data_IF_811962598128
#
_entry.id   IF_811962598128
#
_cell.length_a   1.000
_cell.length_b   1.000
_cell.length_c   1.000
_cell.angle_alpha   90.00
_cell.angle_beta   90.00
_cell.angle_gamma   90.00
#
_symmetry.space_group_name_H-M   'P 1'
#
loop_
_entity.id
_entity.type
_entity.pdbx_description
1 polymer ?
#
# COMPACT_ATOMS: atom_id res chain seq x y z
N UNK A 1 9.84 9.20 7.08
CA UNK A 1 10.18 8.50 5.79
C UNK A 1 10.01 9.24 4.79
N UNK A 2 10.94 9.32 3.52
CA UNK A 2 9.95 10.34 2.46
C UNK A 2 9.53 9.35 1.75
N UNK A 3 8.25 10.76 1.21
CA UNK A 3 7.14 9.87 0.28
C UNK A 3 7.57 8.64 -0.77
N UNK A 4 8.32 7.71 -0.79
CA UNK A 4 8.42 6.39 -1.46
C UNK A 4 7.20 5.35 -1.25
N UNK A 5 7.57 4.81 -2.39
CA UNK A 5 6.76 2.94 -2.27
C UNK A 5 7.01 2.04 -1.36
N UNK A 6 6.35 1.99 -0.38
CA UNK A 6 6.43 1.17 0.42
C UNK A 6 6.77 -0.15 0.23
N UNK A 7 7.84 -0.84 1.08
CA UNK A 7 8.20 -2.60 0.30
C UNK A 7 7.63 -3.16 1.14
N UNK A 8 7.65 -4.52 0.34
CA UNK A 8 7.20 -5.97 1.01
C UNK A 8 8.99 -6.19 1.80
N UNK A 9 7.62 -6.81 2.71
CA UNK A 9 9.25 -7.17 4.11
C UNK A 9 9.81 -8.25 3.40
N UNK A 10 9.46 -9.11 2.51
CA UNK A 10 10.75 -9.82 2.02
C UNK A 10 11.35 -9.39 0.86
N UNK A 11 11.07 -8.85 0.37
CA UNK A 11 11.47 -7.95 -0.79
C UNK A 11 13.10 -7.11 -0.12
N UNK A 12 12.95 -7.06 1.10
CA UNK A 12 13.91 -6.13 2.09
C UNK A 12 15.42 -7.02 2.02
N UNK A 13 15.36 -8.05 1.38
CA UNK A 13 16.67 -8.97 1.31
C UNK A 13 17.55 -8.33 0.44
N UNK A 14 17.24 -8.35 -0.84
CA UNK A 14 17.50 -7.16 -2.28
C UNK A 14 18.22 -5.84 -1.83
N UNK A 15 17.87 -5.46 -0.69
CA UNK A 15 18.62 -4.27 -0.50
C UNK A 15 20.02 -3.88 0.09
N UNK A 16 19.43 -5.02 0.99
CA UNK A 16 21.03 -5.78 1.79
C UNK A 16 20.53 -6.36 2.86
N UNK A 17 21.77 -7.35 3.38
CA UNK A 17 21.60 -7.96 4.95
C UNK A 17 20.85 -7.19 6.00
N UNK A 18 21.72 -5.97 6.15
CA UNK A 18 20.91 -4.77 7.37
C UNK A 18 19.44 -4.16 6.89
N UNK A 19 19.09 -4.43 5.79
CA UNK A 19 17.90 -4.00 5.64
C UNK A 19 16.94 -5.15 5.70
N UNK A 20 17.34 -6.69 6.08
CA UNK A 20 16.14 -7.73 5.74
C UNK A 20 16.24 -7.89 7.72
N UNK A 21 17.25 -7.85 8.42
CA UNK A 21 17.48 -7.60 9.71
C UNK A 21 16.50 -6.31 10.34
N UNK A 22 16.34 -5.36 9.61
CA UNK A 22 15.49 -4.29 9.91
C UNK A 22 14.05 -4.96 9.67
N UNK A 23 13.84 -5.26 8.59
CA UNK A 23 12.40 -6.17 8.39
C UNK A 23 11.99 -7.07 8.90
N UNK A 24 12.82 -7.86 9.77
CA UNK A 24 12.33 -8.69 10.46
C UNK A 24 12.86 -8.72 12.23
N UNK A 25 13.22 -6.78 12.37
CA UNK A 25 12.83 -6.11 13.90
C UNK A 25 11.76 -5.71 13.20
N UNK A 26 10.56 -5.04 12.68
CA UNK A 26 9.46 -3.94 12.04
C UNK A 26 8.79 -5.69 12.48
N UNK A 27 8.47 -6.84 11.30
CA UNK A 27 7.74 -7.61 12.00
C UNK A 27 7.56 -8.29 13.17
N UNK A 28 9.47 -8.36 13.84
CA UNK A 28 8.36 -9.28 15.12
C UNK A 28 8.36 -8.10 16.37
N UNK A 29 8.06 -6.98 16.24
CA UNK A 29 8.00 -6.03 16.85
C UNK A 29 6.47 -5.41 16.75
N UNK A 30 5.68 -5.77 15.87
CA UNK A 30 4.40 -5.18 15.21
C UNK A 30 3.68 -5.58 15.84
N UNK A 31 2.88 -4.50 16.32
CA UNK A 31 1.61 -4.47 17.61
C UNK A 31 0.26 -3.41 17.23
N UNK A 32 0.92 -2.48 16.22
CA UNK A 32 -0.09 -1.82 15.36
C UNK A 32 0.21 -1.76 13.88
N UNK A 33 -1.19 -1.78 13.31
CA UNK A 33 -1.00 -1.73 11.47
C UNK A 33 -2.24 -1.10 11.21
N UNK A 34 -2.34 -0.37 9.75
CA UNK A 34 -3.13 -0.02 9.34
C UNK A 34 -3.31 -0.51 8.13
N UNK A 35 -5.06 -0.89 7.62
CA UNK A 35 -5.19 -1.61 7.14
C UNK A 35 -4.90 -0.94 5.44
N UNK A 36 -4.75 -1.53 4.59
CA UNK A 36 -4.16 -1.01 3.41
C UNK A 36 -5.70 -1.37 2.45
N UNK A 37 -7.04 -0.24 2.18
CA UNK A 37 -7.40 0.20 1.25
C UNK A 37 -7.42 -0.13 -0.54
N UNK A 38 -7.59 -0.89 -1.13
CA UNK A 38 -7.22 -0.96 -2.56
C UNK A 38 -8.45 0.40 -3.36
N UNK A 39 -8.26 0.87 -2.76
CA UNK A 39 -9.20 2.80 -3.01
C UNK A 39 -8.00 3.25 -4.37
N UNK A 40 -8.96 4.01 -5.49
CA UNK A 40 -7.76 4.60 -6.34
C UNK A 40 -8.60 5.84 -7.19
N UNK A 41 -8.36 6.92 -7.39
CA UNK A 41 -7.00 7.07 -6.94
C UNK A 41 -6.74 7.83 -5.76
N UNK A 42 -5.20 7.29 -5.59
CA UNK A 42 -4.84 8.26 -4.08
C UNK A 42 -4.80 9.64 -4.34
N UNK A 43 -5.77 10.57 -3.16
CA UNK A 43 -6.34 11.73 -3.04
C UNK A 43 -5.62 12.28 -2.15
N UNK A 44 -4.43 13.31 -2.08
CA UNK A 44 -3.79 14.24 -1.16
C UNK A 44 -4.65 15.77 -1.55
N UNK A 45 -5.11 15.88 0.07
CA UNK A 45 -5.99 17.21 0.49
C UNK A 45 -5.55 17.49 1.66
N UNK A 46 -6.33 19.05 1.97
CA UNK A 46 -5.47 19.66 3.14
C UNK A 46 -5.47 20.75 3.20
N UNK A 47 -4.76 21.79 4.10
CA UNK A 47 -4.25 23.11 3.96
C UNK A 47 -3.35 23.24 3.53
N UNK A 48 -2.59 23.93 2.52
CA UNK A 48 -1.15 24.38 1.55
C UNK A 48 -0.87 24.99 3.15
N UNK A 49 0.53 24.86 3.61
CA UNK A 49 1.02 25.50 5.05
C UNK A 49 1.39 26.81 4.25
N UNK A 50 1.41 26.79 2.97
CA UNK A 50 2.46 27.98 2.44
C UNK A 50 1.74 29.51 2.23
N UNK A 51 0.06 29.35 2.33
CA UNK A 51 -0.42 30.54 1.79
C UNK A 51 -2.05 29.86 2.42
N UNK A 52 -2.19 29.03 3.24
CA UNK A 52 -3.72 28.58 4.08
C UNK A 52 -4.60 28.25 3.34
N UNK A 53 -4.41 27.90 1.92
CA UNK A 53 -5.83 27.75 0.43
C UNK A 53 -5.83 26.09 0.77
N UNK A 54 -7.02 25.43 1.30
CA UNK A 54 -7.21 24.14 0.88
C UNK A 54 -7.13 24.05 -0.39
N UNK A 55 -6.66 22.72 -0.46
CA UNK A 55 -6.37 21.95 -1.62
C UNK A 55 -6.80 20.88 -1.87
N UNK A 56 -6.83 20.20 -3.33
CA UNK A 56 -6.90 18.86 -3.76
C UNK A 56 -5.85 18.60 -4.47
N UNK A 57 -5.26 16.95 -5.01
CA UNK A 57 -4.62 16.96 -5.56
C UNK A 57 -4.31 15.16 -5.69
N UNK A 58 -3.67 14.90 -6.52
CA UNK A 58 -2.64 13.29 -6.53
C UNK A 58 -1.44 13.39 -5.77
N UNK A 59 -0.78 12.24 -5.55
CA UNK A 59 0.68 12.21 -5.18
C UNK A 59 1.66 13.41 -5.60
N UNK A 60 0.95 13.69 -7.16
CA UNK A 60 1.81 15.08 -8.16
C UNK A 60 2.20 16.18 -7.05
N UNK A 61 1.29 16.53 -6.05
CA UNK A 61 1.91 17.71 -5.27
C UNK A 61 3.02 17.36 -4.52
N UNK A 62 3.57 16.48 -4.31
CA UNK A 62 5.11 15.92 -4.07
C UNK A 62 6.11 16.09 -4.87
N UNK A 63 5.46 16.57 -6.36
CA UNK A 63 6.78 16.16 -7.10
C UNK A 63 7.91 17.31 -7.46
N UNK A 64 9.18 16.73 -7.87
CA UNK A 64 10.04 17.74 -7.67
C UNK A 64 10.14 18.95 -8.78
N UNK A 65 9.35 18.76 -10.03
CA UNK A 65 9.41 19.31 -11.44
C UNK A 65 8.65 20.02 -11.35
N UNK A 66 6.90 19.43 -11.68
CA UNK A 66 5.80 20.09 -11.74
C UNK A 66 5.13 19.45 -10.94
N UNK A 67 4.56 20.50 -9.85
CA UNK A 67 3.47 20.10 -8.77
C UNK A 67 2.25 20.59 -9.63
N UNK A 68 1.76 19.73 -9.09
CA UNK A 68 0.19 19.73 -9.18
C UNK A 68 -0.52 19.52 -7.93
N UNK A 69 -1.14 21.17 -7.84
CA UNK A 69 -1.53 21.53 -6.68
C UNK A 69 -3.25 22.23 -7.17
N UNK A 70 -4.09 21.70 -6.71
CA UNK A 70 -5.60 22.64 -6.99
C UNK A 70 -6.26 23.16 -6.11
N UNK A 71 -6.49 24.38 -5.95
CA UNK A 71 -7.39 25.04 -4.96
C UNK A 71 -8.80 25.48 -5.57
N UNK A 72 -8.75 24.94 -7.05
CA UNK A 72 -10.14 25.77 -7.89
C UNK A 72 -10.40 24.63 -8.97
N UNK A 73 -11.35 25.11 -9.60
CA UNK A 73 -12.31 23.78 -10.97
C UNK A 73 -10.85 24.05 -11.89
N UNK A 74 -10.58 25.41 -12.48
CA UNK A 74 -9.38 25.89 -12.90
C UNK A 74 -7.86 25.19 -12.71
N UNK A 75 -7.66 24.85 -11.62
CA UNK A 75 -6.37 24.05 -11.47
C UNK A 75 -6.47 22.96 -11.99
N UNK A 76 -7.66 22.15 -11.24
CA UNK A 76 -8.04 20.84 -11.60
C UNK A 76 -8.27 20.45 -13.27
N UNK A 77 -8.67 21.69 -13.80
CA UNK A 77 -9.05 21.75 -15.75
C UNK A 77 -7.45 21.56 -16.31
N UNK A 78 -6.63 22.46 -15.97
CA UNK A 78 -5.20 22.50 -16.25
C UNK A 78 -4.25 21.54 -15.90
N UNK A 79 -4.13 20.75 -14.76
CA UNK A 79 -3.95 19.49 -14.13
C UNK A 79 -4.02 17.83 -14.34
N UNK A 80 -5.37 18.15 -14.97
CA UNK A 80 -5.53 16.73 -15.30
C UNK A 80 -7.13 16.61 -15.98
N UNK A 81 -6.88 15.60 -16.22
CA UNK A 81 -8.27 15.42 -17.45
C UNK A 81 -9.20 13.97 -16.84
N UNK A 82 -10.06 13.84 -17.44
CA UNK A 82 -10.97 12.33 -17.56
C UNK A 82 -11.52 11.89 -16.11
N UNK A 83 -11.55 10.91 -15.76
CA UNK A 83 -11.92 10.36 -14.42
C UNK A 83 -11.34 11.37 -12.97
N UNK A 84 -10.16 11.27 -12.93
CA UNK A 84 -8.95 12.11 -12.11
C UNK A 84 -9.81 13.15 -11.84
N UNK A 85 -9.92 14.08 -12.81
CA UNK A 85 -10.20 14.77 -12.63
C UNK A 85 -11.93 15.32 -12.14
N UNK A 86 -12.76 14.51 -12.80
CA UNK A 86 -14.39 14.34 -11.93
C UNK A 86 -13.91 14.09 -10.33
N UNK A 87 -13.31 13.10 -10.00
CA UNK A 87 -13.23 13.05 -8.56
C UNK A 87 -12.47 13.93 -7.60
N UNK A 88 -11.55 14.70 -8.54
CA UNK A 88 -11.40 15.50 -7.44
C UNK A 88 -11.66 16.73 -7.70
N UNK A 89 -12.91 17.11 -8.79
CA UNK A 89 -13.87 17.90 -8.51
C UNK A 89 -14.79 17.62 -7.49
N UNK A 90 -15.21 16.55 -7.15
CA UNK A 90 -16.25 15.65 -5.88
C UNK A 90 -15.18 15.88 -4.83
N UNK A 91 -14.15 15.70 -4.46
CA UNK A 91 -13.02 16.04 -3.51
C UNK A 91 -13.41 17.70 -2.90
N UNK A 92 -12.74 18.66 -4.23
CA UNK A 92 -12.69 20.08 -3.46
C UNK A 92 -14.04 20.67 -3.00
N UNK A 93 -14.99 19.81 -3.83
CA UNK A 93 -16.55 20.11 -3.07
C UNK A 93 -16.93 19.80 -1.72
N UNK A 94 -16.79 18.83 -1.75
CA UNK A 94 -17.41 17.64 -0.74
C UNK A 94 -16.22 16.91 0.63
N UNK A 95 -14.88 17.32 0.76
CA UNK A 95 -13.88 17.15 1.64
C UNK A 95 -14.13 18.26 2.91
N UNK A 96 -13.51 18.33 4.09
CA UNK A 96 -13.95 19.08 5.02
C UNK A 96 -12.81 19.94 4.90
N UNK A 97 -12.23 21.09 5.03
CA UNK A 97 -11.07 21.92 5.14
C UNK A 97 -10.47 21.44 6.70
N UNK A 98 -9.70 20.64 6.44
CA UNK A 98 -8.76 20.17 7.87
C UNK A 98 -7.56 20.71 7.51
N UNK A 99 -6.92 21.50 8.62
CA UNK A 99 -5.59 21.55 9.43
C UNK A 99 -4.69 20.19 8.85
N UNK A 100 -3.61 20.66 8.37
CA UNK A 100 -2.19 19.94 7.92
C UNK A 100 -2.81 19.01 6.71
N UNK A 101 -1.97 18.12 6.15
CA UNK A 101 -1.93 17.60 4.69
C UNK A 101 -2.29 16.12 4.67
N UNK A 102 -3.30 15.21 4.20
CA UNK A 102 -3.99 14.07 4.30
C UNK A 102 -3.67 12.99 3.00
N UNK A 103 -3.21 12.23 3.17
CA UNK A 103 -3.58 11.54 1.47
C UNK A 103 -4.43 9.96 1.86
N UNK A 104 -5.49 10.07 1.42
CA UNK A 104 -6.30 9.14 1.55
C UNK A 104 -6.38 8.19 -0.04
N UNK A 105 -6.77 6.93 0.13
CA UNK A 105 -7.12 6.49 -1.12
C UNK A 105 -8.89 6.47 -1.42
N UNK A 106 -9.28 7.13 -2.82
CA UNK A 106 -10.53 7.34 -2.97
C UNK A 106 -11.45 5.59 -3.37
N UNK A 107 -12.52 5.83 -2.28
CA UNK A 107 -13.43 4.20 -2.45
C UNK A 107 -14.43 4.51 -3.66
N UNK A 108 -15.36 5.45 -3.65
CA UNK A 108 -16.53 5.56 -4.42
C UNK A 108 -17.38 7.05 -4.08
N UNK A 109 -17.74 7.19 -4.93
CA UNK A 109 -19.77 8.24 -4.52
C UNK A 109 -20.38 7.13 -4.02
N UNK A 110 -20.82 7.65 -2.84
CA UNK A 110 -21.90 7.37 -1.77
C UNK A 110 -23.34 6.95 -2.31
N UNK A 111 -24.28 6.89 -1.95
CA UNK A 111 -25.39 6.12 -1.41
C UNK A 111 -26.07 4.62 -2.19
N UNK A 112 -24.80 4.50 -2.45
CA UNK A 112 -24.51 2.42 -2.48
C UNK A 112 -24.08 1.83 -1.27
N UNK A 113 -24.04 0.45 -1.24
CA UNK A 113 -23.30 -0.34 -0.49
C UNK A 113 -21.87 -0.97 -0.75
N UNK A 114 -22.11 -1.08 -2.22
CA UNK A 114 -20.85 -2.10 -2.80
C UNK A 114 -20.21 -1.54 -3.57
N UNK A 115 -18.34 -1.17 -3.83
CA UNK A 115 -17.67 -0.40 -4.15
C UNK A 115 -16.12 -1.06 -4.41
N UNK A 116 -16.33 -1.08 -5.54
CA UNK A 116 -15.26 -1.44 -6.81
C UNK A 116 -14.41 -0.61 -6.98
N UNK A 117 -13.41 -0.06 -6.20
CA UNK A 117 -12.58 1.31 -6.76
C UNK A 117 -11.18 0.58 -7.52
N UNK A 118 -10.79 -0.47 -7.02
CA UNK A 118 -10.04 -1.14 -8.04
C UNK A 118 -9.85 -2.77 -8.24
N UNK A 119 -9.69 -3.56 -7.36
CA UNK A 119 -9.73 -4.76 -7.30
C UNK A 119 -10.48 -5.32 -6.76
N UNK A 120 -10.86 -5.05 -5.70
CA UNK A 120 -11.42 -5.72 -4.11
C UNK A 120 -12.96 -4.88 -4.27
N UNK A 121 -13.81 -5.60 -4.18
CA UNK A 121 -15.47 -4.83 -3.96
C UNK A 121 -15.20 -5.35 -2.35
N UNK A 122 -15.58 -3.83 -1.73
CA UNK A 122 -15.88 -3.61 -0.28
C UNK A 122 -17.86 -3.68 -0.22
N UNK A 123 -17.76 -4.59 0.46
CA UNK A 123 -19.29 -4.64 0.74
C UNK A 123 -20.12 -3.79 2.11
N UNK A 124 -20.50 -2.73 2.70
CA UNK A 124 -20.69 -1.91 3.74
C UNK A 124 -21.82 -2.66 4.11
N UNK A 125 -22.45 -2.90 5.64
CA UNK A 125 -23.23 -3.82 6.34
C UNK A 125 -24.59 -2.82 5.76
N UNK A 126 -24.29 -0.97 5.53
CA UNK A 126 -25.50 -0.49 5.04
C UNK A 126 -25.05 0.59 3.82
N UNK A 127 -26.12 1.35 3.19
CA UNK A 127 -25.36 2.32 2.45
C UNK A 127 -25.06 3.05 2.47
N UNK A 128 -23.80 3.87 2.09
CA UNK A 128 -23.45 5.19 2.66
C UNK A 128 -23.74 6.36 2.20
N UNK A 129 -24.61 6.91 3.60
CA UNK A 129 -25.46 8.14 2.66
C UNK A 129 -24.49 9.20 2.74
N UNK A 130 -22.92 9.93 2.69
CA UNK A 130 -22.16 10.61 2.62
C UNK A 130 -22.37 10.61 0.44
N UNK A 131 -22.03 12.01 0.39
CA UNK A 131 -21.51 12.29 -0.87
C UNK A 131 -20.06 11.42 -1.85
N UNK A 132 -19.38 11.26 -1.02
CA UNK A 132 -17.77 10.51 -1.13
C UNK A 132 -17.31 9.59 0.07
N UNK A 133 -16.67 8.70 -0.49
CA UNK A 133 -15.72 7.84 0.53
C UNK A 133 -14.79 7.55 0.33
N UNK A 134 -13.68 7.92 1.37
CA UNK A 134 -11.77 7.65 1.08
C UNK A 134 -11.74 7.26 2.59
N UNK A 135 -10.35 6.40 2.42
CA UNK A 135 -9.72 5.50 3.44
C UNK A 135 -8.59 6.43 3.62
N UNK A 136 -8.18 7.49 4.61
CA UNK A 136 -7.06 8.46 5.22
C UNK A 136 -6.15 7.06 5.72
N UNK A 137 -5.05 7.09 5.43
CA UNK A 137 -3.98 6.23 6.14
C UNK A 137 -2.53 7.03 6.08
N UNK A 138 -2.55 8.41 5.97
CA UNK A 138 -1.18 9.09 5.88
C UNK A 138 -1.28 10.86 5.98
N UNK A 139 -0.33 11.17 6.87
CA UNK A 139 -0.44 12.70 7.15
C UNK A 139 1.11 13.22 6.54
N UNK A 140 1.12 14.52 6.59
CA UNK A 140 2.46 15.22 6.27
C UNK A 140 2.27 16.72 6.33
N UNK A 141 3.39 17.46 7.18
CA UNK A 141 3.45 18.32 7.37
C UNK A 141 3.89 19.62 6.50
N UNK A 142 4.52 19.46 5.25
CA UNK A 142 4.65 20.22 3.97
C UNK A 142 4.30 19.71 3.10
N UNK A 143 4.44 20.42 1.93
CA UNK A 143 4.13 19.97 0.47
C UNK A 143 5.71 19.33 0.03
N UNK A 144 6.25 18.73 -0.21
CA UNK A 144 7.76 18.81 -0.73
C UNK A 144 7.93 17.43 -1.37
N UNK A 145 9.08 17.56 -2.60
CA UNK A 145 9.61 16.08 -2.60
C UNK A 145 10.20 14.74 -1.57
N UNK A 146 10.27 15.57 -0.65
CA UNK A 146 11.28 15.05 0.54
C UNK A 146 10.66 15.21 1.69
N UNK A 147 8.75 15.12 1.69
CA UNK A 147 7.83 15.18 2.26
C UNK A 147 7.62 13.92 3.10
N UNK A 148 7.77 14.11 4.91
CA UNK A 148 8.30 12.75 5.63
C UNK A 148 6.23 12.50 6.20
N UNK A 149 6.25 10.75 5.71
CA UNK A 149 4.78 10.32 5.97
C UNK A 149 4.85 10.00 7.54
N UNK A 150 3.74 9.71 8.10
CA UNK A 150 3.33 9.73 8.82
C UNK A 150 1.93 8.70 8.51
N UNK A 151 2.05 7.37 9.12
CA UNK A 151 0.94 6.50 8.47
C UNK A 151 -0.20 6.23 9.87
N UNK A 152 -0.68 6.34 10.19
CA UNK A 152 -2.26 6.00 10.68
C UNK A 152 -3.18 6.69 11.53
N UNK A 153 -3.46 7.38 9.78
CA UNK A 153 -4.34 8.59 10.17
C UNK A 153 -5.83 8.50 10.61
N UNK A 154 -6.45 8.76 11.63
CA UNK A 154 -7.80 8.59 11.57
C UNK A 154 -8.70 10.34 11.38
N UNK A 155 -9.49 9.91 10.33
CA UNK A 155 -10.05 11.63 10.38
C UNK A 155 -11.95 11.22 10.65
N UNK A 156 -12.02 12.10 11.52
CA UNK A 156 -13.80 12.39 11.46
C UNK A 156 -14.40 12.70 9.89
N UNK A 157 -15.58 11.67 10.00
CA UNK A 157 -16.41 12.26 8.38
C UNK A 157 -17.13 13.37 9.09
N UNK A 158 -17.50 14.28 7.95
CA UNK A 158 -17.67 15.58 8.15
C UNK A 158 -18.03 16.30 6.55
N UNK A 159 -18.84 17.30 6.50
CA UNK A 159 -19.29 17.70 5.50
C UNK A 159 -20.21 16.37 4.36
N UNK A 160 -19.57 16.33 3.07
CA UNK A 160 -20.27 15.50 2.22
C UNK A 160 -19.36 14.14 1.91
N UNK A 161 -18.12 13.91 2.76
CA UNK A 161 -17.70 12.77 3.29
C UNK A 161 -17.69 12.05 4.52
N UNK A 162 -17.44 10.58 3.95
CA UNK A 162 -17.60 9.46 4.70
C UNK A 162 -15.62 9.26 4.56
N UNK A 163 -15.26 9.27 6.06
CA UNK A 163 -13.62 8.75 6.49
C UNK A 163 -13.83 7.15 6.63
N UNK A 164 -13.14 6.31 6.12
CA UNK A 164 -13.07 4.84 6.66
C UNK A 164 -11.76 5.01 7.57
N UNK A 165 -12.02 4.21 8.91
CA UNK A 165 -10.81 4.44 10.14
C UNK A 165 -10.11 2.82 9.30
N UNK A 166 -8.99 3.65 8.63
CA UNK A 166 -7.69 2.62 8.30
C UNK A 166 -7.12 1.95 9.73
N UNK A 167 -6.79 2.15 11.14
CA UNK A 167 -6.44 1.56 12.05
C UNK A 167 -7.55 0.80 12.82
N UNK A 168 -8.23 0.25 11.84
CA UNK A 168 -9.29 -0.38 12.87
C UNK A 168 -8.99 -2.28 12.58
N UNK A 169 -7.73 -2.14 13.03
CA UNK A 169 -7.06 -3.63 12.62
C UNK A 169 -5.85 -3.49 13.73
N UNK A 170 -5.80 -5.13 14.52
CA UNK A 170 -4.78 -4.87 15.48
C UNK A 170 -4.08 -6.42 15.18
N UNK A 171 -2.92 -6.61 16.12
CA UNK A 171 -2.38 -7.84 15.78
C UNK A 171 -2.11 -8.69 17.05
N UNK A 172 -2.78 -10.10 16.65
CA UNK A 172 -3.48 -10.45 17.97
C UNK A 172 -1.66 -11.13 18.31
N UNK A 173 -2.32 -12.27 19.30
CA UNK A 173 -0.56 -13.02 20.04
C UNK A 173 -0.30 -13.89 18.57
N UNK A 174 0.86 -13.37 18.35
CA UNK A 174 1.88 -14.43 17.51
C UNK A 174 3.50 -14.25 17.92
N UNK A 175 3.53 -15.42 17.57
CA UNK A 175 5.11 -15.94 17.92
C UNK A 175 5.94 -16.74 16.30
N UNK A 176 6.98 -16.64 16.07
CA UNK A 176 7.74 -17.47 14.83
C UNK A 176 9.01 -17.47 15.12
N UNK A 177 9.39 -17.79 16.96
CA UNK A 177 10.92 -17.94 17.15
C UNK A 177 11.84 -19.08 16.10
N UNK A 178 11.37 -20.53 15.68
CA UNK A 178 12.49 -21.11 14.78
C UNK A 178 12.67 -20.07 13.54
N UNK A 179 11.54 -19.78 13.21
CA UNK A 179 11.80 -18.82 11.89
C UNK A 179 12.00 -17.95 12.17
N UNK A 180 12.25 -16.89 12.95
CA UNK A 180 13.33 -16.14 13.02
C UNK A 180 14.32 -15.91 13.12
N UNK A 181 14.98 -17.52 13.96
CA UNK A 181 15.96 -18.06 14.14
C UNK A 181 16.77 -18.52 12.94
N UNK A 182 16.38 -19.54 12.04
CA UNK A 182 16.53 -19.78 10.93
C UNK A 182 16.84 -18.83 9.52
N UNK A 183 16.13 -17.63 9.67
CA UNK A 183 16.64 -16.28 8.83
C UNK A 183 17.98 -15.87 9.36
N UNK A 184 18.26 -15.45 10.53
CA UNK A 184 19.22 -15.24 11.12
C UNK A 184 20.80 -15.86 10.53
N UNK A 185 20.01 -17.22 10.77
CA UNK A 185 21.22 -17.98 10.54
C UNK A 185 21.80 -17.96 9.14
N UNK A 186 20.61 -17.81 8.34
CA UNK A 186 20.97 -17.84 6.70
C UNK A 186 21.45 -16.32 6.32
N UNK A 187 21.02 -15.38 6.61
CA UNK A 187 21.46 -13.78 6.70
C UNK A 187 23.13 -13.77 6.69
N UNK A 188 23.77 -14.39 7.19
CA UNK A 188 25.33 -14.54 6.67
C UNK A 188 25.79 -15.69 5.90
N UNK A 189 25.08 -15.69 4.87
CA UNK A 189 25.21 -16.64 3.96
C UNK A 189 25.10 -15.72 2.61
N UNK A 190 24.33 -14.86 2.50
CA UNK A 190 23.02 -14.43 1.48
C UNK A 190 24.07 -13.28 0.80
N UNK A 191 24.42 -13.81 -0.85
CA UNK A 191 25.37 -12.83 -1.46
C UNK A 191 24.33 -12.04 -2.22
N UNK A 192 24.27 -10.46 -1.93
CA UNK A 192 23.40 -9.54 -2.02
C UNK A 192 23.91 -8.05 -2.83
N UNK A 193 23.40 -7.90 -4.34
CA UNK A 193 24.10 -6.75 -4.99
C UNK A 193 23.69 -5.50 -4.15
N UNK A 194 25.05 -4.60 -4.94
CA UNK A 194 25.11 -3.32 -4.01
C UNK A 194 24.69 -2.92 -5.38
N UNK A 195 24.49 -3.24 -7.05
CA UNK A 195 24.12 -2.49 -8.00
C UNK A 195 21.84 -2.15 -8.39
N UNK A 196 21.77 -0.82 -8.61
CA UNK A 196 20.03 -0.24 -8.53
C UNK A 196 19.63 -1.29 -9.26
N UNK A 197 20.31 -1.75 -10.39
CA UNK A 197 19.62 -2.91 -12.03
C UNK A 197 19.19 -4.21 -11.16
N UNK A 198 20.42 -4.80 -10.72
CA UNK A 198 20.36 -5.76 -10.56
C UNK A 198 19.08 -6.13 -9.26
N UNK A 199 19.08 -5.25 -8.51
CA UNK A 199 18.14 -4.59 -7.37
C UNK A 199 16.33 -4.82 -8.08
N UNK A 200 16.50 -3.91 -8.91
CA UNK A 200 15.04 -4.03 -9.64
C UNK A 200 14.79 -5.01 -10.50
N UNK A 201 15.61 -5.93 -11.07
CA UNK A 201 15.97 -6.95 -11.98
C UNK A 201 15.11 -8.14 -11.10
N UNK A 202 15.49 -8.41 -9.49
CA UNK A 202 14.99 -9.13 -8.57
C UNK A 202 13.80 -9.19 -8.04
N UNK A 203 13.41 -8.16 -8.11
CA UNK A 203 11.86 -7.80 -7.64
C UNK A 203 10.88 -7.97 -8.94
N UNK A 204 11.29 -7.75 -10.38
CA UNK A 204 10.45 -7.59 -11.22
C UNK A 204 10.35 -9.02 -11.39
N UNK A 205 11.36 -9.83 -11.67
CA UNK A 205 11.90 -11.44 -11.53
C UNK A 205 10.93 -12.05 -10.65
N UNK A 206 10.99 -11.66 -9.72
CA UNK A 206 9.66 -12.48 -8.44
C UNK A 206 8.47 -12.21 -8.77
N UNK A 207 8.14 -11.18 -9.23
CA UNK A 207 6.97 -10.87 -9.28
C UNK A 207 5.92 -11.67 -10.59
N UNK A 208 7.18 -12.05 -11.06
CA UNK A 208 6.61 -13.24 -12.25
C UNK A 208 6.22 -14.17 -12.43
N UNK A 209 6.87 -14.99 -10.77
CA UNK A 209 6.34 -16.12 -10.02
C UNK A 209 5.08 -15.54 -9.48
N UNK A 210 4.68 -14.57 -8.83
CA UNK A 210 3.66 -13.97 -8.30
C UNK A 210 2.57 -14.00 -9.30
N UNK A 211 2.86 -13.45 -10.22
CA UNK A 211 1.32 -13.18 -11.17
C UNK A 211 1.14 -14.46 -11.63
N UNK A 212 1.89 -15.41 -11.81
CA UNK A 212 1.29 -16.89 -12.23
C UNK A 212 0.70 -17.65 -11.32
N UNK A 213 0.63 -17.33 -9.25
CA UNK A 213 0.53 -17.40 -8.64
C UNK A 213 1.25 -19.04 -7.99
N UNK A 214 2.18 -18.61 -8.85
CA UNK A 214 3.23 -20.27 -8.08
C UNK A 214 4.77 -19.49 -7.86
N UNK A 215 5.19 -20.10 -6.66
CA UNK A 215 6.54 -19.76 -6.18
C UNK A 215 7.46 -21.02 -6.22
N UNK A 216 7.88 -20.92 -7.09
CA UNK A 216 8.76 -22.17 -7.11
C UNK A 216 9.92 -21.88 -6.02
N UNK A 217 10.88 -23.46 -5.83
CA UNK A 217 11.95 -23.45 -4.56
C UNK A 217 13.02 -22.21 -4.99
N UNK A 218 13.08 -21.64 -3.96
CA UNK A 218 15.11 -20.87 -4.26
C UNK A 218 15.79 -21.68 -5.09
N UNK A 219 16.16 -22.78 -5.01
CA UNK A 219 16.76 -23.43 -6.62
C UNK A 219 16.40 -23.17 -7.65
N UNK A 220 15.09 -23.09 -7.92
CA UNK A 220 14.35 -22.96 -9.24
C UNK A 220 14.86 -21.52 -9.37
N UNK A 221 14.18 -20.62 -8.61
CA UNK A 221 14.41 -19.61 -8.50
C UNK A 221 15.57 -19.30 -9.11
N UNK A 222 16.39 -19.17 -8.45
CA UNK A 222 17.82 -18.98 -9.07
C UNK A 222 18.76 -19.57 -10.28
N UNK A 223 18.38 -20.53 -10.64
CA UNK A 223 18.10 -21.21 -12.22
C UNK A 223 17.61 -21.05 -13.31
N UNK A 224 16.75 -20.25 -12.46
CA UNK A 224 16.02 -19.57 -13.95
C UNK A 224 16.43 -18.05 -13.58
N UNK A 225 16.62 -17.51 -13.28
CA UNK A 225 18.03 -15.92 -13.22
C UNK A 225 18.44 -15.54 -14.76
N UNK A 226 17.96 -14.85 -15.19
CA UNK A 226 19.38 -14.53 -16.51
C UNK A 226 20.83 -14.08 -16.40
N UNK A 227 21.46 -14.80 -16.77
CA UNK A 227 22.57 -15.34 -16.23
C UNK A 227 23.46 -14.15 -15.85
N UNK A 228 23.32 -13.11 -16.34
CA UNK A 228 24.05 -12.10 -16.27
C UNK A 228 23.75 -11.00 -15.46
N UNK A 229 23.16 -11.86 -13.77
CA UNK A 229 23.05 -11.69 -12.68
C UNK A 229 22.64 -12.90 -11.78
N UNK A 230 23.45 -13.61 -12.08
CA UNK A 230 23.49 -15.36 -11.40
C UNK A 230 24.64 -15.06 -10.66
N UNK A 231 25.63 -14.06 -10.66
CA UNK A 231 26.66 -14.08 -9.98
C UNK A 231 26.71 -12.75 -9.17
N UNK A 232 25.20 -12.50 -8.79
CA UNK A 232 25.13 -10.78 -7.90
C UNK A 232 24.69 -11.31 -7.03
N UNK A 233 24.03 -12.58 -6.67
CA UNK A 233 23.27 -12.90 -5.70
C UNK A 233 23.44 -14.78 -5.55
N UNK A 234 23.16 -15.56 -4.72
CA UNK A 234 23.38 -16.50 -4.36
C UNK A 234 21.79 -17.18 -4.21
N UNK A 235 21.83 -18.89 -4.52
CA UNK A 235 20.34 -19.47 -3.56
C UNK A 235 19.93 -19.06 -2.29
N UNK A 236 20.82 -18.59 -1.19
CA UNK A 236 20.80 -18.56 0.24
C UNK A 236 19.93 -16.92 0.15
N UNK A 237 20.04 -16.48 -0.57
CA UNK A 237 19.15 -14.79 -1.11
C UNK A 237 17.69 -15.28 -1.29
N UNK A 238 17.66 -16.20 -1.96
CA UNK A 238 16.18 -16.27 -2.18
C UNK A 238 15.21 -17.47 -1.16
N UNK A 239 16.41 -18.17 -0.44
CA UNK A 239 15.90 -19.22 0.39
C UNK A 239 15.37 -17.73 1.69
N UNK A 240 16.41 -17.05 1.98
CA UNK A 240 15.78 -15.87 3.36
C UNK A 240 14.51 -14.91 2.42
N UNK A 241 14.69 -14.49 1.34
CA UNK A 241 13.19 -14.51 0.83
C UNK A 241 11.76 -15.20 1.47
N UNK A 242 12.22 -16.27 0.66
CA UNK A 242 11.26 -17.37 1.11
C UNK A 242 10.67 -17.14 2.52
N UNK A 243 11.70 -17.32 3.25
CA UNK A 243 11.69 -17.38 4.90
C UNK A 243 11.07 -16.26 5.42
N UNK A 244 11.31 -15.11 5.15
CA UNK A 244 10.55 -13.89 5.12
C UNK A 244 9.40 -13.46 4.88
N UNK A 245 8.83 -13.77 3.32
CA UNK A 245 7.75 -14.46 2.93
C UNK A 245 6.73 -15.43 3.66
N UNK A 246 7.32 -16.15 4.39
CA UNK A 246 6.40 -16.97 5.89
C UNK A 246 6.28 -16.60 6.62
N UNK A 247 7.33 -15.67 7.01
CA UNK A 247 7.33 -15.49 8.47
C UNK A 247 6.28 -13.78 8.28
N UNK A 248 5.98 -12.86 7.10
CA UNK A 248 5.10 -12.29 6.91
C UNK A 248 3.21 -12.54 6.44
N UNK A 249 3.46 -14.15 6.18
CA UNK A 249 2.16 -14.42 6.10
C UNK A 249 2.22 -15.16 7.62
N UNK A 250 2.66 -15.78 8.18
CA UNK A 250 2.44 -16.19 9.92
C UNK A 250 1.44 -14.71 10.25
N UNK A 251 2.62 -13.39 10.34
CA UNK A 251 2.05 -11.58 10.51
C UNK A 251 0.38 -11.64 10.84
N UNK A 252 0.60 -12.20 9.10
CA UNK A 252 -0.56 -11.49 8.44
C UNK A 252 -1.81 -12.54 9.07
N UNK A 253 -2.03 -13.63 9.40
CA UNK A 253 -2.65 -14.69 9.26
C UNK A 253 -3.27 -14.40 11.08
N UNK A 254 -2.35 -13.75 11.45
CA UNK A 254 -2.46 -13.15 12.94
C UNK A 254 -2.88 -11.63 13.33
N UNK A 255 -3.78 -10.64 12.17
CA UNK A 255 -3.93 -9.84 11.83
C UNK A 255 -5.48 -9.68 12.21
N UNK A 256 -6.16 -8.92 13.04
CA UNK A 256 -7.45 -9.31 13.15
C UNK A 256 -8.17 -7.62 12.82
N UNK A 257 -9.08 -7.56 11.90
CA UNK A 257 -10.05 -5.97 11.61
C UNK A 257 -11.17 -6.16 12.45
N UNK A 258 -12.04 -5.16 12.99
CA UNK A 258 -13.00 -5.31 13.63
C UNK A 258 -13.94 -4.22 12.96
N UNK A 259 -13.58 -4.21 11.90
CA UNK A 259 -14.74 -4.17 10.70
C UNK A 259 -15.77 -4.79 9.88
N UNK A 260 -17.29 -4.45 9.96
CA UNK A 260 -18.18 -5.47 9.64
C UNK A 260 -18.13 -5.50 7.87
N UNK A 261 -17.03 -4.82 7.07
CA UNK A 261 -16.71 -4.79 5.78
C UNK A 261 -16.66 -6.26 5.12
N UNK A 262 -17.19 -6.58 4.48
CA UNK A 262 -16.84 -7.79 3.39
C UNK A 262 -15.97 -7.31 2.07
N UNK A 263 -15.20 -8.33 2.17
CA UNK A 263 -14.07 -8.24 0.99
C UNK A 263 -14.63 -8.94 -0.20
N UNK A 264 -14.83 -8.73 -1.25
CA UNK A 264 -14.49 -9.79 -2.68
C UNK A 264 -13.42 -9.64 -3.66
N UNK A 265 -13.28 -10.58 -4.33
CA UNK A 265 -12.16 -10.58 -5.45
C UNK A 265 -12.88 -11.47 -6.68
N UNK A 266 -13.44 -10.96 -7.81
CA UNK A 266 -14.04 -11.38 -8.62
C UNK A 266 -15.52 -12.29 -8.06
N UNK A 267 -16.50 -11.39 -6.76
CA UNK A 267 -17.18 -12.20 -6.71
C UNK A 267 -17.20 -13.43 -5.37
N UNK A 268 -15.83 -13.81 -4.91
CA UNK A 268 -15.35 -14.57 -4.38
C UNK A 268 -14.99 -14.04 -3.02
N UNK A 269 -14.92 -14.70 -1.38
CA UNK A 269 -14.66 -13.95 -0.15
C UNK A 269 -12.94 -13.87 -0.13
N UNK A 270 -12.92 -12.82 -0.05
CA UNK A 270 -11.81 -12.39 0.30
C UNK A 270 -10.97 -11.77 1.65
N UNK A 271 -9.81 -10.88 1.98
CA UNK A 271 -9.19 -10.22 2.49
C UNK A 271 -9.27 -8.57 1.94
N UNK A 272 -8.92 -7.51 2.83
CA UNK A 272 -8.58 -6.44 2.56
C UNK A 272 -7.10 -6.70 1.49
N UNK A 273 -6.86 -5.53 0.43
CA UNK A 273 -5.46 -5.67 -0.03
C UNK A 273 -4.42 -6.03 0.91
N UNK A 274 -3.98 -5.91 1.90
CA UNK A 274 -3.42 -6.53 2.86
C UNK A 274 -3.30 -4.55 4.15
N UNK A 275 -1.74 -4.69 4.69
CA UNK A 275 -2.15 -3.82 6.08
C UNK A 275 -0.67 -2.97 5.85
N UNK A 276 0.19 -2.04 6.88
CA UNK A 276 0.92 -1.50 6.38
C UNK A 276 1.43 -1.21 8.31
N UNK A 277 2.40 -1.67 8.42
CA UNK A 277 3.06 -1.52 9.73
C UNK A 277 3.26 -0.13 10.21
N UNK A 278 2.82 0.24 11.19
CA UNK A 278 3.05 1.50 11.93
C UNK A 278 4.12 1.50 12.43
N UNK A 279 5.41 2.39 11.89
CA UNK A 279 6.34 2.69 12.58
C UNK A 279 7.52 3.57 11.73
N UNK A 280 8.27 3.90 12.55
CA UNK A 280 9.16 5.00 11.66
C UNK A 280 9.63 3.99 10.43
N UNK A 281 9.48 3.11 10.50
CA UNK A 281 10.42 2.33 9.03
C UNK A 281 9.09 1.31 8.71
N UNK A 282 8.05 1.91 7.99
CA UNK A 282 7.14 0.54 7.88
C UNK A 282 7.62 0.18 6.49
N UNK A 283 6.19 -1.41 6.61
CA UNK A 283 6.54 -2.27 5.61
C UNK A 283 5.29 -2.68 4.95
N UNK A 284 5.02 -3.17 3.93
CA UNK A 284 3.68 -3.80 3.34
C UNK A 284 3.44 -5.09 3.97
N UNK A 285 2.48 -5.68 4.60
CA UNK A 285 1.98 -7.06 5.08
C UNK A 285 0.81 -7.28 4.13
N UNK A 286 1.59 -7.91 2.73
CA UNK A 286 0.08 -8.02 1.56
C UNK A 286 0.22 -9.85 1.36
N UNK A 287 -0.80 -10.61 0.96
CA UNK A 287 -1.13 -11.16 0.49
C UNK A 287 -1.27 -11.22 -0.91
N UNK A 288 0.36 -11.78 -1.41
CA UNK A 288 0.88 -11.97 -2.87
C UNK A 288 0.11 -12.25 -3.75
N UNK A 289 -0.33 -13.88 -2.90
CA UNK A 289 -0.87 -15.19 -4.11
C UNK A 289 -2.39 -14.93 -4.31
N UNK A 290 -2.70 -14.12 -3.41
CA UNK A 290 -4.45 -14.20 -3.68
C UNK A 290 -4.64 -12.35 -4.29
N UNK A 291 -3.97 -11.34 -3.56
CA UNK A 291 -4.10 -9.68 -4.11
C UNK A 291 -3.38 -9.84 -5.36
N UNK A 292 -2.74 -9.67 -5.10
CA UNK A 292 -1.52 -9.32 -5.88
C UNK A 292 -1.83 -9.77 -7.78
N UNK A 293 -1.85 -11.43 -7.43
CA UNK A 293 -2.11 -12.04 -8.43
C UNK A 293 -3.62 -11.65 -9.13
N UNK A 294 -4.54 -11.57 -8.22
CA UNK A 294 -5.65 -11.07 -8.98
C UNK A 294 -5.59 -9.57 -9.51
N UNK A 295 -5.07 -8.46 -8.87
CA UNK A 295 -4.24 -7.24 -9.69
C UNK A 295 -4.00 -7.07 -11.02
N UNK A 296 -3.03 -8.08 -10.83
CA UNK A 296 -2.00 -8.21 -12.19
C UNK A 296 -3.33 -8.95 -13.30
N UNK A 297 -3.89 -9.67 -12.71
CA UNK A 297 -4.82 -10.62 -13.94
C UNK A 297 -6.17 -10.47 -14.17
N UNK A 298 -7.03 -9.56 -13.10
CA UNK A 298 -7.90 -8.84 -13.46
C UNK A 298 -8.24 -7.58 -14.74
N UNK A 299 -9.46 -7.87 -15.41
CA UNK A 299 -9.67 -6.47 -15.90
C UNK A 299 -9.91 -5.59 -14.90
N UNK A 300 -9.50 -4.21 -15.01
CA UNK A 300 -10.04 -3.19 -14.26
C UNK A 300 -11.63 -2.54 -14.57
N UNK A 301 -12.27 -2.81 -14.16
CA UNK A 301 -13.77 -2.60 -14.14
C UNK A 301 -14.58 -1.92 -13.02
N UNK A 302 -14.45 -0.84 -13.44
CA UNK A 302 -15.02 0.11 -11.99
C UNK A 302 -16.49 0.70 -12.25
N UNK A 303 -17.22 -0.60 -11.42
CA UNK A 303 -18.72 -0.74 -11.12
C UNK A 303 -19.84 0.30 -11.16
N UNK A 304 -19.12 1.28 -10.36
CA UNK A 304 -20.43 1.85 -9.48
C UNK A 304 -19.93 3.45 -9.35
N UNK A 305 -19.24 3.98 -10.31
CA UNK A 305 -19.41 5.61 -10.41
C UNK A 305 -19.92 5.92 -11.66
N UNK A 306 -21.12 6.35 -11.84
CA UNK A 306 -22.14 6.73 -12.72
C UNK A 306 -22.14 8.52 -11.95
N UNK A 307 -20.46 9.13 -12.69
CA UNK A 307 -20.65 11.02 -12.32
C UNK A 307 -21.47 11.40 -13.19
#
# INVERSE_FOLDING_TARGET
>A
MPNKHLEHLEDSIFDGRRAALGALKQASLCRKVSVKWDGAPAIVFGTNPENGKFFVGTKSVFNKVKVKINYTQEDIDQNHTGRVADILRLCLRHLPHLHGIFQADFIGVGGGRSYTPNTITYRFPTSVGRDIILAPHTSYTEISPDAEAHIGVKLTSALGTEFIDTTDAYVSNWFAPKLIAEILALIPQCKVSKDKYTRLYLRTFVNKFIRAGSIPSAAVMYAAMDAKYKQEVNVQTFMVWHKIFQLKQRLLDAIVTNGNIECFIDGKPSSHEGFVIISNNPYKIVDRLTFSKANFNLKKNWQNEKF
#
